data_IF_218295579780
#
_entry.id   IF_218295579780
#
_cell.length_a   1.000
_cell.length_b   1.000
_cell.length_c   1.000
_cell.angle_alpha   90.00
_cell.angle_beta   90.00
_cell.angle_gamma   90.00
#
_symmetry.space_group_name_H-M   'P 1'
#
loop_
_entity.id
_entity.type
_entity.pdbx_description
1 polymer ?
#
# COMPACT_ATOMS: atom_id res chain seq x y z
N UNK A 1 -6.69 -19.99 -1.14
CA UNK A 1 -5.36 -19.14 -1.31
C UNK A 1 -5.54 -18.37 -2.29
N UNK A 2 -5.74 -17.17 -2.29
CA UNK A 2 -5.85 -16.48 -3.70
C UNK A 2 -4.37 -15.74 -4.08
N UNK A 3 -3.93 -16.85 -5.41
CA UNK A 3 -2.78 -16.66 -5.49
C UNK A 3 -2.47 -15.79 -6.36
N UNK A 4 -3.11 -14.55 -5.94
CA UNK A 4 -3.00 -13.00 -7.37
C UNK A 4 -1.88 -12.52 -7.49
N UNK A 5 -0.97 -13.00 -6.12
CA UNK A 5 0.49 -12.14 -6.56
C UNK A 5 1.12 -12.58 -6.74
N UNK A 6 2.49 -12.53 -7.30
CA UNK A 6 3.68 -13.26 -7.86
C UNK A 6 4.62 -11.88 -7.90
N UNK A 7 6.32 -12.49 -7.41
CA UNK A 7 7.15 -11.98 -7.48
C UNK A 7 7.76 -12.35 -9.12
N UNK A 8 8.28 -11.43 -10.15
CA UNK A 8 8.69 -11.54 -10.94
C UNK A 8 9.77 -10.36 -11.04
N UNK A 9 11.40 -11.03 -11.70
CA UNK A 9 12.14 -10.66 -12.46
C UNK A 9 11.54 -9.13 -13.11
N UNK A 10 12.74 -7.92 -13.03
CA UNK A 10 12.05 -6.69 -13.76
C UNK A 10 13.01 -6.60 -15.01
N UNK A 11 14.11 -7.43 -15.32
CA UNK A 11 14.46 -7.20 -16.56
C UNK A 11 13.59 -8.16 -17.66
N UNK A 12 13.27 -7.71 -18.68
CA UNK A 12 12.17 -8.22 -19.71
C UNK A 12 12.86 -9.21 -20.13
N UNK A 13 13.87 -9.86 -20.34
CA UNK A 13 14.72 -10.84 -21.14
C UNK A 13 14.80 -11.77 -19.91
N UNK A 14 14.65 -11.71 -18.70
CA UNK A 14 15.18 -12.87 -17.47
C UNK A 14 13.56 -13.44 -17.40
N UNK A 15 12.36 -12.37 -17.15
CA UNK A 15 11.04 -12.92 -16.57
C UNK A 15 10.88 -14.02 -15.74
N UNK A 16 12.23 -14.57 -14.55
CA UNK A 16 11.66 -15.48 -13.58
C UNK A 16 10.83 -15.06 -12.79
N UNK A 17 9.71 -15.73 -12.76
CA UNK A 17 9.02 -15.89 -11.35
C UNK A 17 8.92 -16.79 -10.19
N UNK A 18 8.36 -16.23 -8.93
CA UNK A 18 8.89 -16.51 -7.85
C UNK A 18 7.25 -16.56 -6.83
N UNK A 19 7.26 -17.31 -6.39
CA UNK A 19 5.82 -17.41 -5.03
C UNK A 19 6.29 -15.84 -4.50
N UNK A 20 4.74 -15.03 -3.93
CA UNK A 20 5.12 -14.28 -3.25
C UNK A 20 5.35 -14.04 -1.78
N UNK A 21 5.68 -15.20 -1.21
CA UNK A 21 5.95 -15.29 0.06
C UNK A 21 7.79 -15.39 -0.42
N UNK A 22 8.50 -15.61 -1.46
CA UNK A 22 10.00 -15.85 -1.67
C UNK A 22 10.66 -14.60 -1.09
N UNK A 23 11.75 -14.81 -0.22
CA UNK A 23 12.39 -14.05 0.91
C UNK A 23 13.50 -12.97 -0.09
N UNK A 24 14.24 -13.46 -1.20
CA UNK A 24 15.03 -12.97 -2.07
C UNK A 24 14.63 -11.86 -2.62
N UNK A 25 15.24 -10.70 -2.71
CA UNK A 25 14.78 -9.39 -3.23
C UNK A 25 15.23 -9.38 -4.99
N UNK A 26 16.37 -10.25 -5.23
CA UNK A 26 16.94 -10.70 -6.56
C UNK A 26 16.32 -12.07 -6.82
N UNK A 27 16.32 -12.07 -8.53
CA UNK A 27 16.45 -13.16 -9.39
C UNK A 27 17.89 -13.88 -9.14
N UNK A 28 17.59 -15.02 -9.73
CA UNK A 28 18.80 -16.23 -9.84
C UNK A 28 20.76 -15.24 -10.61
N UNK A 29 19.78 -14.70 -11.49
CA UNK A 29 20.75 -13.64 -12.31
C UNK A 29 21.26 -12.31 -11.85
N UNK A 30 20.68 -12.23 -10.39
CA UNK A 30 21.06 -10.85 -9.73
C UNK A 30 20.17 -9.88 -10.18
N UNK A 31 19.24 -9.62 -11.03
CA UNK A 31 18.15 -8.60 -11.43
C UNK A 31 16.90 -8.51 -10.09
N UNK A 32 16.92 -6.95 -9.93
CA UNK A 32 15.09 -7.39 -8.99
C UNK A 32 14.26 -7.48 -9.03
N UNK A 33 13.70 -8.34 -8.07
CA UNK A 33 12.35 -8.72 -8.67
C UNK A 33 11.25 -7.70 -7.94
N UNK A 34 10.22 -8.23 -8.82
CA UNK A 34 9.01 -6.60 -8.72
C UNK A 34 7.30 -7.70 -8.47
N UNK A 35 6.74 -6.96 -7.58
CA UNK A 35 5.75 -7.52 -7.37
C UNK A 35 4.38 -7.43 -8.40
N UNK A 36 3.82 -8.70 -8.96
CA UNK A 36 2.83 -8.68 -10.08
C UNK A 36 1.64 -9.46 -9.54
N UNK A 37 0.81 -9.01 -10.69
CA UNK A 37 -0.85 -9.80 -10.40
C UNK A 37 -1.23 -10.49 -11.38
N UNK A 38 -1.64 -12.01 -11.69
CA UNK A 38 -2.30 -12.21 -12.60
C UNK A 38 -3.68 -11.96 -13.00
N UNK A 39 -4.42 -11.47 -12.06
CA UNK A 39 -5.73 -10.34 -12.16
C UNK A 39 -5.55 -9.77 -11.92
N UNK A 40 -6.57 -8.49 -12.97
CA UNK A 40 -7.07 -7.34 -12.84
C UNK A 40 -7.56 -7.41 -11.58
N UNK A 41 -7.61 -6.65 -9.98
CA UNK A 41 -8.47 -6.11 -8.90
C UNK A 41 -9.87 -5.57 -9.89
N UNK A 42 -10.97 -6.30 -8.92
CA UNK A 42 -12.64 -6.41 -9.07
C UNK A 42 -12.87 -4.64 -9.00
N UNK A 43 -13.36 -3.74 -9.78
CA UNK A 43 -13.64 -2.52 -9.44
C UNK A 43 -14.62 -2.59 -8.09
N UNK A 44 -15.22 -3.40 -7.99
CA UNK A 44 -15.87 -2.98 -6.21
C UNK A 44 -14.95 -2.98 -5.06
N UNK A 45 -13.99 -2.84 -5.09
CA UNK A 45 -12.94 -2.96 -4.50
C UNK A 45 -13.16 -1.27 -4.04
N UNK A 46 -13.48 -0.68 -5.05
CA UNK A 46 -13.55 1.01 -4.68
C UNK A 46 -14.62 1.45 -3.73
N UNK A 47 -15.76 0.49 -3.36
CA UNK A 47 -16.74 1.00 -2.79
C UNK A 47 -16.62 0.48 -1.26
N UNK A 48 -15.67 -0.84 -1.48
CA UNK A 48 -15.03 -1.19 -0.33
C UNK A 48 -14.07 -0.55 0.24
N UNK A 49 -13.46 -0.05 -0.02
CA UNK A 49 -12.22 1.02 0.60
C UNK A 49 -13.35 2.49 0.32
N UNK A 50 -14.17 3.36 0.09
CA UNK A 50 -14.30 4.29 0.41
C UNK A 50 -15.56 3.94 1.88
N UNK A 51 -16.17 2.89 2.16
CA UNK A 51 -16.86 2.62 3.10
C UNK A 51 -15.50 2.51 4.46
N UNK A 52 -14.57 1.80 4.18
CA UNK A 52 -13.49 1.65 4.95
C UNK A 52 -12.94 3.29 6.09
N UNK A 53 -13.55 4.59 5.17
CA UNK A 53 -13.16 5.84 5.10
C UNK A 53 -13.74 5.88 6.77
N UNK A 54 -15.13 5.39 7.03
CA UNK A 54 -15.87 4.85 8.16
C UNK A 54 -14.98 3.58 9.07
N UNK A 55 -13.88 4.10 9.85
CA UNK A 55 -13.21 3.04 10.58
C UNK A 55 -13.96 2.42 11.51
N UNK A 56 -14.78 2.85 11.82
CA UNK A 56 -15.75 1.97 13.04
C UNK A 56 -14.72 1.37 14.33
N UNK A 57 -13.17 2.40 14.36
CA UNK A 57 -12.33 1.56 15.55
C UNK A 57 -11.09 0.85 15.09
N UNK A 58 -11.12 0.07 13.56
CA UNK A 58 -10.31 -0.07 13.28
C UNK A 58 -9.35 0.27 12.63
N UNK A 59 -7.92 -0.08 13.13
CA UNK A 59 -7.09 0.60 12.79
C UNK A 59 -6.45 0.49 11.59
N UNK A 60 -6.90 -0.74 10.67
CA UNK A 60 -6.55 -1.50 9.39
C UNK A 60 -7.47 -0.66 8.66
N UNK A 61 -8.66 -0.16 8.98
CA UNK A 61 -9.21 0.97 7.81
C UNK A 61 -9.16 2.48 8.34
N UNK A 62 -8.05 2.68 9.53
CA UNK A 62 -7.56 4.14 9.21
C UNK A 62 -6.67 4.17 8.52
N UNK A 63 -5.64 3.50 8.49
CA UNK A 63 -4.13 3.09 7.71
C UNK A 63 -4.39 3.24 6.20
N UNK A 64 -3.37 4.34 5.74
CA UNK A 64 -3.81 4.34 4.74
C UNK A 64 -3.06 3.65 3.34
N UNK A 65 -2.49 2.69 4.32
CA UNK A 65 -1.69 1.01 3.94
C UNK A 65 -2.83 0.06 4.18
N UNK A 66 -3.01 0.02 5.20
CA UNK A 66 -3.91 -1.55 5.34
C UNK A 66 -5.46 -0.97 4.71
N UNK A 67 -6.12 -0.17 4.73
CA UNK A 67 -7.93 -0.07 4.33
C UNK A 67 -7.31 -0.55 3.09
N UNK A 68 -6.42 -0.43 1.51
CA UNK A 68 -6.23 -1.35 0.62
C UNK A 68 -5.65 -2.54 0.76
N UNK A 69 -5.72 -3.52 1.72
CA UNK A 69 -5.18 -4.86 2.22
C UNK A 69 -5.44 -5.70 1.16
N UNK A 70 -6.67 -5.69 0.44
CA UNK A 70 -7.02 -6.55 -0.61
C UNK A 70 -6.51 -6.59 -1.82
N UNK A 71 -5.77 -5.55 -2.13
CA UNK A 71 -4.33 -5.06 -3.03
C UNK A 71 -2.90 -5.80 -2.34
N UNK A 72 -2.58 -5.85 -1.04
CA UNK A 72 -1.66 -6.30 -0.65
C UNK A 72 -1.24 -7.42 -0.06
N UNK A 73 -2.52 -8.78 0.13
CA UNK A 73 -2.94 -9.55 0.78
C UNK A 73 -1.34 -10.82 0.74
N UNK A 74 -0.31 -10.21 0.65
CA UNK A 74 1.03 -11.33 0.04
C UNK A 74 0.97 -12.07 2.00
N UNK A 75 -0.04 -11.91 3.08
CA UNK A 75 0.07 -13.06 4.18
C UNK A 75 -1.27 -13.99 3.69
N UNK A 76 -1.92 -13.60 2.59
CA UNK A 76 -3.13 -14.91 2.66
C UNK A 76 -4.48 -14.87 3.86
N UNK A 77 -4.33 -13.72 4.52
CA UNK A 77 -5.25 -13.86 5.54
C UNK A 77 -6.69 -13.45 4.79
N UNK A 78 -7.72 -13.97 5.82
CA UNK A 78 -9.07 -12.94 6.05
C UNK A 78 -8.91 -11.30 5.97
N UNK A 79 -9.17 -10.94 4.94
CA UNK A 79 -9.17 -9.25 4.94
C UNK A 79 -10.57 -9.02 5.44
N UNK A 80 -11.09 -9.38 5.64
CA UNK A 80 -12.44 -8.78 6.69
C UNK A 80 -12.36 -9.14 7.96
N UNK A 81 -12.44 -9.75 8.29
CA UNK A 81 -11.74 -10.37 9.69
C UNK A 81 -10.40 -9.64 10.31
N UNK A 82 -10.81 -8.40 11.35
CA UNK A 82 -9.84 -7.96 12.37
C UNK A 82 -9.19 -8.64 13.32
N UNK A 83 -9.44 -9.64 13.77
CA UNK A 83 -8.26 -10.66 14.52
C UNK A 83 -7.46 -11.51 13.60
N UNK A 84 -7.47 -11.66 12.56
CA UNK A 84 -6.49 -12.50 11.65
C UNK A 84 -5.90 -11.06 11.26
N UNK A 85 -6.44 -10.27 10.72
CA UNK A 85 -5.15 -8.92 10.51
C UNK A 85 -4.53 -8.10 11.55
N UNK A 86 -5.03 -8.37 12.86
CA UNK A 86 -4.47 -7.94 14.32
C UNK A 86 -3.22 -8.97 14.13
N UNK A 87 -3.51 -10.34 14.24
CA UNK A 87 -2.25 -11.37 14.08
C UNK A 87 -1.20 -11.03 13.19
N UNK A 88 -1.45 -10.86 11.74
CA UNK A 88 -0.64 -11.13 10.54
C UNK A 88 0.39 -9.44 10.12
N UNK A 89 -0.61 -8.32 10.53
CA UNK A 89 -0.59 -7.00 10.01
C UNK A 89 -0.27 -5.88 10.48
N UNK A 90 0.96 -5.53 10.40
CA UNK A 90 1.45 -4.17 11.70
C UNK A 90 1.74 -2.99 11.24
N UNK A 91 1.01 -2.53 11.62
CA UNK A 91 0.93 -0.58 11.44
C UNK A 91 1.16 -0.01 12.24
N UNK A 92 1.12 1.16 12.32
CA UNK A 92 1.80 2.68 13.45
C UNK A 92 0.34 3.20 13.72
N UNK A 93 -0.48 2.37 14.75
CA UNK A 93 -1.52 2.56 15.29
C UNK A 93 -2.80 2.87 14.27
N UNK A 94 -2.19 2.57 13.29
CA UNK A 94 -3.17 3.22 12.00
C UNK A 94 -3.08 4.19 11.45
N UNK A 95 -2.41 5.23 11.53
CA UNK A 95 -1.27 6.32 11.26
C UNK A 95 -1.07 6.90 10.15
N UNK A 96 -0.24 5.08 9.52
CA UNK A 96 0.78 5.51 8.49
C UNK A 96 -0.61 5.92 6.67
N UNK A 97 0.14 6.98 6.26
CA UNK A 97 -1.03 7.17 5.49
C UNK A 97 -2.39 7.94 5.57
N UNK A 98 -2.56 7.57 6.98
CA UNK A 98 -3.95 8.56 7.34
C UNK A 98 -4.25 10.15 7.07
N UNK A 99 -3.07 10.99 7.63
CA UNK A 99 -2.88 12.34 8.06
C UNK A 99 -2.19 12.79 6.24
N UNK A 100 -1.84 12.42 5.37
CA UNK A 100 -1.69 12.53 3.75
C UNK A 100 -2.48 12.96 2.65
N UNK A 101 -3.89 13.29 3.18
CA UNK A 101 -4.89 13.95 2.44
C UNK A 101 -4.31 15.00 1.46
N UNK A 102 -4.44 15.24 0.09
CA UNK A 102 -4.25 16.44 -0.32
C UNK A 102 -5.03 17.11 -0.28
N UNK A 103 -4.37 19.04 -0.31
CA UNK A 103 -5.07 20.12 -0.25
C UNK A 103 -3.99 20.69 -1.01
N UNK A 104 -5.16 22.20 -1.68
CA UNK A 104 -5.10 22.94 -2.84
C UNK A 104 -3.82 23.95 -2.15
N UNK A 105 -3.33 24.01 -3.33
CA UNK A 105 -2.01 25.26 -3.11
C UNK A 105 -2.23 26.66 -3.71
N UNK A 106 -3.18 27.22 -3.25
CA UNK A 106 -3.68 28.65 -3.89
C UNK A 106 -2.63 29.12 -4.31
N UNK A 107 -2.17 29.78 -3.64
CA UNK A 107 -1.01 30.84 -3.14
C UNK A 107 0.03 30.48 -3.62
N UNK A 108 0.63 29.20 -4.34
CA UNK A 108 1.93 28.63 -5.04
C UNK A 108 0.86 28.51 -6.87
N UNK A 109 -0.32 28.17 -6.76
CA UNK A 109 -0.94 28.35 -8.25
C UNK A 109 -0.93 29.93 -8.27
N UNK A 110 -1.32 30.26 -7.58
CA UNK A 110 -0.99 32.17 -7.89
C UNK A 110 0.40 32.64 -8.36
N UNK A 111 1.08 32.32 -8.13
CA UNK A 111 2.71 32.43 -8.36
C UNK A 111 3.02 31.60 -9.39
N UNK A 112 2.62 30.64 -9.69
CA UNK A 112 2.30 30.22 -11.11
C UNK A 112 1.76 30.50 -12.08
N UNK A 113 0.98 31.27 -11.81
CA UNK A 113 0.09 31.89 -13.00
C UNK A 113 -1.28 30.82 -13.16
N UNK A 114 -1.74 30.03 -12.36
CA UNK A 114 -1.99 29.14 -12.75
C UNK A 114 -3.34 29.02 -11.92
N UNK A 115 -4.80 27.82 -12.43
CA UNK A 115 -6.04 27.75 -11.47
C UNK A 115 -6.03 27.77 -10.09
N UNK A 116 -6.66 28.03 -8.97
CA UNK A 116 -6.65 27.49 -7.82
C UNK A 116 -6.81 26.07 -7.50
N UNK A 117 -7.51 25.72 -8.48
CA UNK A 117 -7.86 23.95 -8.11
C UNK A 117 -6.79 23.19 -9.17
N UNK A 118 -5.76 23.49 -9.97
CA UNK A 118 -4.88 22.97 -10.64
C UNK A 118 -3.96 22.35 -9.40
N UNK A 119 -4.08 23.02 -8.96
CA UNK A 119 -2.50 22.27 -7.71
C UNK A 119 -2.52 21.82 -6.65
N UNK A 120 -2.55 20.59 -6.42
CA UNK A 120 -2.37 19.75 -5.28
C UNK A 120 -1.32 19.69 -4.09
N UNK A 121 -1.32 19.46 -3.02
CA UNK A 121 0.14 18.60 -2.21
C UNK A 121 -0.46 17.69 -1.83
N UNK A 122 0.20 16.52 -1.75
CA UNK A 122 -0.11 15.47 -0.62
C UNK A 122 1.12 15.41 0.21
N UNK A 123 0.95 15.97 1.28
CA UNK A 123 2.08 16.01 2.76
C UNK A 123 2.25 14.41 3.24
N UNK A 124 3.01 13.95 2.50
CA UNK A 124 3.38 12.35 2.84
C UNK A 124 4.69 12.26 3.69
N UNK A 125 4.92 13.88 4.62
CA UNK A 125 6.15 14.03 5.70
C UNK A 125 5.03 14.20 6.60
N UNK A 126 3.60 13.89 6.76
CA UNK A 126 2.81 14.09 7.95
C UNK A 126 2.54 12.92 7.98
N UNK A 127 3.17 11.63 7.60
CA UNK A 127 3.48 10.23 8.25
C UNK A 127 4.09 10.37 10.07
N UNK A 128 4.00 9.45 10.54
CA UNK A 128 4.26 9.17 11.93
C UNK A 128 6.06 9.74 12.44
N UNK A 129 6.90 9.01 11.53
CA UNK A 129 8.09 9.24 11.05
C UNK A 129 8.77 10.47 10.46
N UNK A 130 7.50 11.44 10.15
CA UNK A 130 7.98 12.59 9.31
C UNK A 130 8.28 12.32 7.73
N UNK A 131 8.04 10.67 7.23
CA UNK A 131 8.49 10.51 5.98
C UNK A 131 7.41 9.50 5.27
N UNK A 132 7.10 9.46 4.19
CA UNK A 132 6.32 8.55 3.36
C UNK A 132 6.89 7.12 3.49
N UNK A 133 8.15 6.98 4.06
CA UNK A 133 8.36 5.29 4.09
C UNK A 133 7.47 4.85 4.90
N UNK A 134 7.10 5.43 5.67
CA UNK A 134 6.04 4.31 7.03
C UNK A 134 4.84 3.77 6.15
N UNK A 135 4.53 4.40 4.90
CA UNK A 135 3.85 3.50 4.10
C UNK A 135 4.28 1.87 3.83
N UNK A 136 5.51 2.02 2.96
CA UNK A 136 6.26 0.52 2.70
C UNK A 136 6.82 0.04 4.18
N UNK A 137 7.48 0.43 5.32
CA UNK A 137 8.03 -0.01 6.25
C UNK A 137 6.44 -0.81 7.12
N UNK A 138 5.42 -0.44 7.08
CA UNK A 138 4.19 -0.86 7.24
C UNK A 138 4.00 -2.49 7.03
N UNK A 139 4.41 -2.80 5.20
CA UNK A 139 4.86 -3.87 4.71
C UNK A 139 5.79 -4.49 5.14
N UNK A 140 6.72 -4.01 5.04
CA UNK A 140 8.47 -4.07 5.05
C UNK A 140 8.26 -4.87 6.64
N UNK A 141 7.60 -4.50 7.76
CA UNK A 141 7.84 -5.30 8.93
C UNK A 141 6.73 -6.29 9.09
N UNK A 142 5.83 -6.34 8.06
CA UNK A 142 4.61 -7.39 8.52
C UNK A 142 5.14 -8.29 7.02
N UNK A 143 6.10 -8.28 6.15
CA UNK A 143 7.09 -9.41 5.65
C UNK A 143 7.80 -9.82 6.44
N UNK A 144 8.59 -9.08 7.34
CA UNK A 144 9.92 -9.76 8.55
C UNK A 144 9.02 -10.68 9.26
N UNK A 145 7.45 -10.62 9.55
CA UNK A 145 7.19 -11.11 10.58
C UNK A 145 6.33 -12.74 10.31
N UNK A 146 6.49 -12.86 8.78
CA UNK A 146 6.22 -14.08 8.34
C UNK A 146 7.63 -14.90 8.58
#
# INVERSE_FOLDING_TARGET
MNENAYLKCIDPTCGLEYPINTRNIECERGHLLDVKYKNRPSPELKELFYNRRNSQGNIFNESGVWRFRELLNFCQVDTGNKEECSKHLVSLDGAEGRQSKPYQMSKVADFLGMNHDSLWLQPEGYNPSGSFKDNGMSTAVTHAKL
#
